data_IF_406550876589
#
_entry.id   IF_406550876589
#
_cell.length_a   1.000
_cell.length_b   1.000
_cell.length_c   1.000
_cell.angle_alpha   90.00
_cell.angle_beta   90.00
_cell.angle_gamma   90.00
#
_symmetry.space_group_name_H-M   'P 1'
#
loop_
_entity.id
_entity.type
_entity.pdbx_description
1 polymer ?
#
# COMPACT_ATOMS: atom_id res chain seq x y z
N UNK A 1 10.06 6.95 1.94
CA UNK A 1 10.90 8.41 1.50
C UNK A 1 10.64 9.84 1.12
N UNK A 2 10.42 10.93 1.27
CA UNK A 2 10.01 11.86 1.13
C UNK A 2 9.10 12.03 0.50
N UNK A 3 8.33 11.73 1.90
CA UNK A 3 6.59 12.17 1.72
C UNK A 3 6.26 13.52 2.14
N UNK A 4 6.99 14.36 2.53
CA UNK A 4 6.07 15.76 3.10
C UNK A 4 5.37 16.21 2.56
N UNK A 5 4.72 16.39 1.07
CA UNK A 5 3.19 16.74 0.58
C UNK A 5 2.64 15.78 0.72
N UNK A 6 2.68 14.44 0.97
CA UNK A 6 1.14 13.67 0.59
C UNK A 6 0.73 13.02 2.12
N UNK A 7 2.17 12.77 3.05
CA UNK A 7 1.69 12.21 4.58
C UNK A 7 0.68 13.15 5.53
N UNK A 8 0.62 14.10 5.34
CA UNK A 8 -0.12 15.20 6.37
C UNK A 8 -2.07 14.60 5.57
N UNK A 9 -1.94 14.56 4.64
CA UNK A 9 -3.44 13.60 4.01
C UNK A 9 -3.63 12.17 4.35
N UNK A 10 -2.61 11.58 4.02
CA UNK A 10 -2.73 10.19 4.67
C UNK A 10 -2.87 10.45 6.49
N UNK A 11 -2.04 10.66 7.12
CA UNK A 11 -2.27 10.66 8.35
C UNK A 11 -3.70 11.04 8.77
N UNK A 12 -3.78 12.64 8.10
CA UNK A 12 -5.32 12.89 8.76
C UNK A 12 -6.51 12.17 8.35
N UNK A 13 -6.50 11.43 7.45
CA UNK A 13 -7.09 10.40 7.24
C UNK A 13 -7.57 8.96 8.05
N UNK A 14 -6.34 8.85 8.49
CA UNK A 14 -6.49 7.83 9.45
C UNK A 14 -7.05 8.42 10.83
N UNK A 15 -6.43 9.55 11.52
CA UNK A 15 -6.83 9.91 12.44
C UNK A 15 -8.51 10.69 13.11
N UNK A 16 -8.77 10.79 11.45
CA UNK A 16 -10.61 11.22 11.25
C UNK A 16 -11.43 10.42 12.14
N UNK A 17 -11.25 8.45 11.59
CA UNK A 17 -12.08 7.96 12.19
C UNK A 17 -11.35 6.95 13.17
N UNK A 18 -10.04 7.43 13.58
CA UNK A 18 -9.46 6.22 14.39
C UNK A 18 -8.44 6.95 15.35
N UNK A 19 -9.31 7.86 16.04
CA UNK A 19 -8.32 9.04 16.93
C UNK A 19 -7.63 7.80 17.63
N UNK A 20 -6.57 8.10 18.16
CA UNK A 20 -5.79 7.47 19.01
C UNK A 20 -5.00 5.98 18.72
N UNK A 21 -5.33 5.32 17.45
CA UNK A 21 -5.06 4.35 16.28
C UNK A 21 -3.28 4.58 16.63
N UNK A 22 -2.79 3.59 17.25
CA UNK A 22 -1.29 3.52 16.84
C UNK A 22 -0.44 3.66 15.58
N UNK A 23 0.05 4.88 15.13
CA UNK A 23 0.66 4.99 13.86
C UNK A 23 2.41 4.46 14.24
N UNK A 24 2.55 3.73 13.19
CA UNK A 24 4.34 3.68 13.31
C UNK A 24 4.51 3.88 11.34
N UNK A 25 5.32 5.08 11.64
CA UNK A 25 5.97 5.74 10.08
C UNK A 25 7.34 5.11 9.61
N UNK A 26 7.67 3.93 9.24
CA UNK A 26 8.48 3.73 9.17
C UNK A 26 10.05 4.02 7.91
N UNK A 27 10.56 5.12 8.34
CA UNK A 27 11.58 6.22 7.52
C UNK A 27 12.46 5.70 6.85
N UNK A 28 12.69 5.47 5.65
CA UNK A 28 14.12 5.19 5.22
C UNK A 28 15.49 6.26 4.58
N UNK A 29 15.27 7.17 5.49
CA UNK A 29 16.53 8.17 5.42
C UNK A 29 15.90 9.63 4.80
N UNK A 30 14.75 9.69 5.08
CA UNK A 30 14.49 11.19 4.08
C UNK A 30 15.16 12.48 4.64
N UNK A 31 14.77 13.23 3.73
CA UNK A 31 15.59 14.54 3.62
C UNK A 31 15.07 15.81 3.45
N UNK A 32 13.80 15.51 3.60
CA UNK A 32 12.64 16.33 3.40
C UNK A 32 11.75 16.85 4.89
N UNK A 33 10.89 17.05 5.23
CA UNK A 33 10.07 17.56 6.37
C UNK A 33 9.17 15.59 7.08
N UNK A 34 9.37 14.94 6.22
CA UNK A 34 8.73 13.70 6.27
C UNK A 34 8.73 13.51 8.17
N UNK A 35 9.50 13.19 8.73
CA UNK A 35 9.74 12.78 9.98
C UNK A 35 8.80 14.08 11.45
N UNK A 36 9.47 15.09 10.59
CA UNK A 36 9.03 16.07 11.34
C UNK A 36 7.71 15.80 11.45
N UNK A 37 6.75 15.72 10.30
CA UNK A 37 5.32 15.86 9.66
C UNK A 37 4.77 14.52 10.71
N UNK A 38 5.41 13.70 10.54
CA UNK A 38 4.85 12.36 11.21
C UNK A 38 4.60 12.10 12.63
N UNK A 39 6.15 12.47 13.27
CA UNK A 39 6.23 12.93 14.59
C UNK A 39 4.88 14.14 15.57
N UNK A 40 4.69 15.38 14.91
CA UNK A 40 3.62 15.83 15.01
C UNK A 40 2.65 15.60 14.58
N UNK A 41 2.53 14.39 13.58
CA UNK A 41 0.97 14.27 13.92
C UNK A 41 0.51 12.69 14.89
N UNK A 42 1.55 12.72 15.76
CA UNK A 42 1.63 11.49 16.67
C UNK A 42 2.50 10.52 16.46
N UNK A 43 2.59 10.00 15.82
CA UNK A 43 3.23 8.54 14.87
C UNK A 43 4.52 8.57 15.49
N UNK A 44 4.72 7.43 15.88
CA UNK A 44 5.84 6.37 16.09
C UNK A 44 6.84 6.69 15.25
N UNK A 45 8.00 7.22 14.94
CA UNK A 45 8.72 7.50 14.21
C UNK A 45 9.94 6.21 14.25
N UNK A 46 10.21 5.14 13.18
CA UNK A 46 11.31 4.49 13.35
C UNK A 46 12.28 4.35 12.06
N UNK A 47 13.66 4.51 12.39
CA UNK A 47 14.45 4.67 11.38
C UNK A 47 14.46 2.82 10.54
N UNK A 48 14.40 3.15 9.46
CA UNK A 48 14.34 1.64 8.70
C UNK A 48 15.51 1.97 7.58
N UNK A 49 16.21 0.60 6.91
CA UNK A 49 16.62 0.62 5.27
C UNK A 49 15.94 1.10 4.26
N UNK A 50 16.82 1.94 3.97
CA UNK A 50 15.98 2.33 2.13
C UNK A 50 15.32 0.93 1.43
N UNK A 51 13.79 1.24 1.13
CA UNK A 51 13.45 -0.16 0.52
C UNK A 51 12.30 -0.27 0.87
N UNK A 52 11.17 -0.17 -0.03
CA UNK A 52 9.48 -0.14 0.80
C UNK A 52 9.41 -1.70 1.50
N UNK A 53 9.81 -2.77 0.40
CA UNK A 53 9.92 -4.03 1.57
C UNK A 53 10.53 -3.76 2.86
N UNK A 54 11.60 -3.61 3.06
CA UNK A 54 12.17 -3.10 3.88
C UNK A 54 11.65 -2.27 5.15
N UNK A 55 11.07 -1.20 4.92
CA UNK A 55 10.52 0.05 5.44
C UNK A 55 9.41 -0.67 5.74
N UNK A 56 8.24 -1.74 5.41
CA UNK A 56 7.17 -2.44 5.84
C UNK A 56 7.37 -3.06 6.77
N UNK A 57 8.33 -4.16 6.55
CA UNK A 57 8.76 -5.42 7.78
C UNK A 57 9.15 -4.54 8.67
N UNK A 58 10.34 -3.26 8.86
CA UNK A 58 10.94 -2.78 9.87
C UNK A 58 9.26 -2.35 10.83
N UNK A 59 8.38 -1.35 9.94
CA UNK A 59 7.45 -1.42 10.48
C UNK A 59 6.29 -2.41 11.57
N UNK A 60 6.34 -3.51 10.58
CA UNK A 60 5.35 -4.43 11.11
C UNK A 60 6.01 -5.23 12.94
N UNK A 61 7.59 -5.24 12.57
CA UNK A 61 8.44 -5.52 13.52
C UNK A 61 8.29 -4.79 14.81
N UNK A 62 8.18 -3.16 14.34
CA UNK A 62 8.01 -2.30 16.01
C UNK A 62 6.55 -2.36 16.51
N UNK A 63 5.64 -3.23 16.03
CA UNK A 63 4.16 -3.41 16.48
C UNK A 63 3.97 -4.50 17.23
N UNK A 64 2.62 -5.10 17.87
CA UNK A 64 2.27 -6.34 18.79
C UNK A 64 1.00 -6.39 18.54
N UNK A 65 0.36 -6.13 17.27
CA UNK A 65 -0.80 -6.44 17.58
C UNK A 65 -1.52 -7.04 16.78
N UNK A 66 -2.81 -8.11 16.72
CA UNK A 66 -3.57 -8.91 16.31
C UNK A 66 -3.67 -8.51 14.97
N UNK A 67 -3.78 -7.06 14.34
CA UNK A 67 -4.22 -6.93 12.88
C UNK A 67 -3.85 -5.51 12.51
N UNK A 68 -2.63 -5.63 11.51
CA UNK A 68 -2.04 -4.61 10.84
C UNK A 68 -2.72 -4.17 9.68
N UNK A 69 -2.61 -2.68 9.31
CA UNK A 69 -3.35 -2.02 8.30
C UNK A 69 -1.83 -1.34 7.46
N UNK A 70 -1.39 -2.11 6.46
CA UNK A 70 -0.31 -1.62 5.88
C UNK A 70 -0.58 -0.48 4.98
N UNK A 71 -0.27 0.52 5.10
CA UNK A 71 -0.18 1.73 4.00
C UNK A 71 0.51 2.69 3.81
N UNK A 72 0.44 3.13 2.66
CA UNK A 72 1.63 3.86 2.11
C UNK A 72 1.47 5.54 2.06
N UNK A 73 2.40 5.57 2.43
CA UNK A 73 2.70 7.31 3.00
C UNK A 73 1.88 8.50 1.83
N UNK A 74 1.73 8.12 0.71
CA UNK A 74 1.18 8.97 -0.11
C UNK A 74 -0.63 8.28 -0.61
N UNK A 75 -1.09 7.28 0.40
CA UNK A 75 -2.76 6.94 0.15
C UNK A 75 -3.56 7.10 1.50
N UNK A 76 -4.80 8.39 0.79
CA UNK A 76 -5.51 8.78 1.42
C UNK A 76 -6.72 7.47 1.68
N UNK A 77 -7.21 6.84 2.71
CA UNK A 77 -8.24 6.04 2.95
C UNK A 77 -9.54 7.33 2.87
N UNK A 78 -10.80 6.29 2.06
CA UNK A 78 -12.08 7.22 2.07
C UNK A 78 -12.83 6.97 3.46
N UNK A 79 -13.64 7.89 3.61
CA UNK A 79 -14.40 7.55 5.01
C UNK A 79 -15.58 6.59 4.80
N UNK A 80 -15.44 5.78 5.83
CA UNK A 80 -16.02 4.29 6.29
C UNK A 80 -14.89 3.74 6.38
N UNK A 81 -13.32 3.23 6.08
CA UNK A 81 -12.75 3.00 5.86
C UNK A 81 -12.49 1.75 7.52
N UNK A 82 -12.85 2.72 8.73
CA UNK A 82 -13.00 1.87 9.85
C UNK A 82 -13.29 1.09 10.04
N UNK A 83 -15.22 1.30 9.30
CA UNK A 83 -15.93 0.33 9.93
C UNK A 83 -15.80 -0.58 9.09
N UNK A 84 -15.52 -0.46 7.44
CA UNK A 84 -14.93 -1.92 6.29
C UNK A 84 -14.14 -2.70 7.18
N UNK A 85 -12.94 -2.39 7.85
CA UNK A 85 -12.19 -3.08 8.50
C UNK A 85 -12.53 -3.38 9.17
N UNK A 86 -12.94 -3.17 10.41
CA UNK A 86 -13.71 -4.08 11.61
C UNK A 86 -14.87 -4.44 11.39
N UNK A 87 -15.83 -4.36 10.51
CA UNK A 87 -16.53 -5.68 10.21
C UNK A 87 -15.93 -6.71 9.31
N UNK A 88 -14.34 -6.31 8.56
CA UNK A 88 -14.01 -7.45 8.17
C UNK A 88 -13.02 -8.45 8.86
N UNK A 89 -12.47 -7.94 10.25
CA UNK A 89 -12.27 -8.22 11.04
C UNK A 89 -13.06 -9.14 12.04
N UNK A 90 -14.01 -8.47 12.30
CA UNK A 90 -14.90 -9.63 12.97
C UNK A 90 -15.52 -10.16 12.61
N UNK A 91 -15.36 -10.81 11.32
CA UNK A 91 -15.99 -12.14 10.41
C UNK A 91 -14.69 -13.28 10.57
N UNK A 92 -15.07 -14.38 11.29
CA UNK A 92 -14.21 -15.17 11.30
C UNK A 92 -13.50 -16.49 10.16
N UNK A 93 -14.19 -16.36 9.28
CA UNK A 93 -13.85 -16.50 8.02
C UNK A 93 -12.59 -15.51 7.47
N UNK A 94 -12.66 -14.65 7.87
CA UNK A 94 -11.31 -13.77 7.32
C UNK A 94 -9.80 -13.90 8.36
N UNK A 95 -10.36 -14.73 8.73
CA UNK A 95 -8.95 -14.97 10.01
C UNK A 95 -7.89 -14.80 9.13
N UNK A 96 -7.64 -15.78 8.36
CA UNK A 96 -6.77 -16.47 7.69
C UNK A 96 -6.77 -15.51 5.81
N UNK A 97 -7.28 -14.33 5.60
CA UNK A 97 -7.58 -13.77 4.70
C UNK A 97 -6.92 -12.19 4.87
N UNK A 98 -6.88 -11.20 3.61
CA UNK A 98 -6.48 -10.33 3.78
C UNK A 98 -7.30 -9.21 3.01
N UNK A 99 -7.93 -7.98 3.55
CA UNK A 99 -8.79 -7.05 3.31
C UNK A 99 -8.24 -5.94 2.24
N UNK A 100 -8.20 -5.54 1.21
CA UNK A 100 -7.63 -4.48 0.25
C UNK A 100 -8.40 -3.62 -0.30
N UNK A 101 -8.53 -2.34 -0.01
CA UNK A 101 -9.23 -1.12 -0.53
C UNK A 101 -9.51 -1.22 -2.30
N UNK A 102 -10.07 -0.32 -2.72
CA UNK A 102 -10.25 -0.09 -4.25
C UNK A 102 -9.28 0.86 -4.35
N UNK A 103 -8.83 1.20 -5.53
CA UNK A 103 -7.76 1.78 -6.31
C UNK A 103 -8.39 2.57 -6.50
N UNK A 104 -8.21 3.82 -6.02
CA UNK A 104 -8.58 5.18 -6.90
C UNK A 104 -7.49 6.45 -6.88
N UNK A 105 -7.77 7.40 -7.59
CA UNK A 105 -6.69 8.15 -7.90
C UNK A 105 -7.20 9.79 -7.50
N UNK A 106 -6.51 10.75 -6.74
CA UNK A 106 -6.48 11.92 -6.89
C UNK A 106 -6.34 13.07 -8.11
N UNK A 107 -7.74 12.53 -9.29
CA UNK A 107 -7.31 13.19 -10.34
C UNK A 107 -8.59 13.24 -10.76
N UNK A 108 -9.12 14.67 -11.58
CA UNK A 108 -10.31 14.71 -12.38
C UNK A 108 -10.64 13.83 -13.98
N UNK A 109 -9.35 13.66 -13.80
CA UNK A 109 -8.85 13.42 -15.20
C UNK A 109 -9.98 12.19 -15.43
N UNK A 110 -10.77 12.05 -17.05
CA UNK A 110 -10.93 11.06 -17.59
C UNK A 110 -10.33 10.25 -17.63
N UNK A 111 -8.34 9.47 -18.13
CA UNK A 111 -7.51 8.60 -17.91
C UNK A 111 -7.95 8.38 -16.79
N UNK A 112 -8.11 8.67 -15.83
CA UNK A 112 -7.69 8.46 -14.47
C UNK A 112 -8.96 7.45 -14.32
N UNK A 113 -10.32 7.38 -14.17
CA UNK A 113 -11.18 7.05 -14.83
C UNK A 113 -11.11 5.14 -14.88
N UNK A 114 -10.54 5.31 -16.43
CA UNK A 114 -10.00 4.59 -16.89
C UNK A 114 -9.30 3.47 -16.71
N UNK A 115 -8.18 4.29 -16.07
CA UNK A 115 -6.93 3.33 -15.19
C UNK A 115 -7.83 2.91 -14.27
N UNK A 116 -8.43 3.26 -13.24
CA UNK A 116 -9.16 2.51 -12.06
C UNK A 116 -9.66 1.47 -12.29
N UNK A 117 -10.11 1.55 -13.68
CA UNK A 117 -11.81 0.44 -13.81
C UNK A 117 -10.53 -0.70 -14.63
N UNK A 118 -9.82 -0.77 -15.30
CA UNK A 118 -8.51 -1.73 -15.55
C UNK A 118 -7.82 -2.06 -14.64
N UNK A 119 -7.71 -1.73 -12.97
CA UNK A 119 -6.88 -2.18 -11.85
C UNK A 119 -7.70 -2.94 -11.33
N UNK A 120 -9.18 -2.36 -11.67
CA UNK A 120 -10.16 -3.48 -11.03
C UNK A 120 -10.91 -4.70 -11.76
N UNK A 121 -10.68 -4.43 -13.02
CA UNK A 121 -10.94 -5.39 -13.94
C UNK A 121 -9.67 -6.36 -13.33
N UNK A 122 -8.61 -6.21 -12.98
CA UNK A 122 -7.21 -7.28 -12.95
C UNK A 122 -7.28 -7.92 -11.29
N UNK A 123 -7.48 -7.04 -10.21
CA UNK A 123 -7.92 -7.31 -9.31
C UNK A 123 -8.91 -8.87 -9.30
N UNK A 124 -10.30 -8.11 -9.77
CA UNK A 124 -11.41 -9.11 -9.89
C UNK A 124 -10.96 -10.30 -10.77
N UNK A 125 -10.37 -10.33 -12.29
CA UNK A 125 -9.74 -11.52 -12.71
C UNK A 125 -9.11 -12.56 -12.36
N UNK A 126 -7.57 -11.55 -11.68
CA UNK A 126 -6.32 -12.07 -12.16
C UNK A 126 -5.69 -12.43 -10.31
N UNK A 127 -6.59 -11.87 -9.55
CA UNK A 127 -6.35 -11.62 -8.02
C UNK A 127 -5.47 -10.98 -7.79
N UNK A 128 -4.92 -9.86 -8.24
CA UNK A 128 -3.52 -8.78 -8.21
C UNK A 128 -3.92 -7.57 -7.68
N UNK A 129 -4.13 -7.53 -6.46
CA UNK A 129 -4.46 -6.46 -5.88
C UNK A 129 -3.29 -5.79 -5.33
N UNK A 130 -2.48 -5.39 -6.15
CA UNK A 130 -1.04 -4.83 -5.73
C UNK A 130 -0.98 -3.13 -6.21
N UNK A 131 0.00 -2.30 -5.49
CA UNK A 131 -0.02 -1.38 -5.79
C UNK A 131 -0.21 -0.31 -4.36
N UNK A 132 -0.63 0.95 -4.20
CA UNK A 132 -1.17 1.86 -3.40
C UNK A 132 -2.64 1.68 -2.44
N UNK A 133 -2.49 0.72 -2.35
CA UNK A 133 -3.90 0.48 -2.13
C UNK A 133 -4.43 0.16 -0.30
N UNK A 134 -3.69 0.07 0.29
CA UNK A 134 -3.51 -0.30 2.15
C UNK A 134 -4.16 -2.10 1.95
N UNK A 135 -3.98 -2.17 2.55
CA UNK A 135 -3.66 -4.71 3.34
C UNK A 135 -4.20 -4.22 4.61
N UNK A 136 -5.23 -4.79 5.22
CA UNK A 136 -5.69 -5.03 6.46
C UNK A 136 -4.97 -6.91 6.22
N UNK A 137 -4.61 -7.31 7.58
CA UNK A 137 -4.31 -8.41 7.53
C UNK A 137 -4.07 -9.22 8.98
N UNK A 138 -4.49 -10.04 9.25
CA UNK A 138 -4.19 -10.61 10.85
C UNK A 138 -2.32 -10.95 10.76
N UNK A 139 -1.72 -10.78 11.51
CA UNK A 139 -0.49 -10.54 12.09
C UNK A 139 0.10 -12.14 11.87
N UNK A 140 -0.72 -13.27 12.29
CA UNK A 140 -0.65 -14.60 12.27
C UNK A 140 -1.04 -15.15 10.61
N UNK A 141 -1.66 -14.74 9.89
CA UNK A 141 -1.78 -14.54 8.31
C UNK A 141 -0.65 -14.31 7.68
N UNK A 142 -0.16 -13.09 8.48
CA UNK A 142 1.25 -12.50 7.66
C UNK A 142 2.32 -13.15 7.77
N UNK A 143 2.51 -13.97 8.88
CA UNK A 143 3.75 -14.71 9.19
C UNK A 143 3.79 -16.13 8.85
N UNK A 144 2.43 -16.41 8.57
CA UNK A 144 2.33 -17.85 7.80
C UNK A 144 2.56 -18.15 6.04
N UNK A 145 2.05 -16.69 5.55
CA UNK A 145 2.54 -15.81 4.03
C UNK A 145 4.13 -15.95 4.17
N UNK A 146 4.83 -15.72 4.89
CA UNK A 146 6.21 -15.70 5.26
C UNK A 146 6.34 -14.11 4.92
N UNK A 147 5.72 -13.56 5.45
CA UNK A 147 5.78 -11.89 6.25
C UNK A 147 5.87 -10.68 4.55
N UNK A 148 6.60 -10.10 5.08
CA UNK A 148 7.01 -8.69 3.96
C UNK A 148 8.21 -9.07 3.66
N UNK A 149 8.55 -9.67 2.47
CA UNK A 149 10.30 -10.02 1.91
C UNK A 149 10.90 -8.75 2.06
N UNK A 150 11.89 -8.21 1.81
CA UNK A 150 12.94 -6.98 2.16
C UNK A 150 13.37 -6.65 0.82
N UNK A 151 12.23 -6.47 -0.20
CA UNK A 151 12.52 -6.47 -1.34
C UNK A 151 12.36 -5.09 -1.96
N UNK A 152 13.63 -4.76 -2.35
CA UNK A 152 13.52 -3.03 -2.61
C UNK A 152 12.21 -2.57 -3.82
N UNK A 153 11.87 -3.22 -4.08
CA UNK A 153 10.58 -2.97 -5.10
C UNK A 153 9.29 -4.34 -5.04
N UNK A 154 7.94 -4.33 -5.57
CA UNK A 154 7.26 -4.97 -5.96
C UNK A 154 6.73 -6.70 -4.57
N UNK A 155 7.51 -5.81 -3.35
CA UNK A 155 7.01 -6.61 -2.46
C UNK A 155 5.79 -6.85 -1.80
N UNK A 156 4.66 -5.57 -2.66
CA UNK A 156 3.08 -5.89 -2.74
C UNK A 156 2.74 -7.21 -3.46
N UNK A 157 3.46 -7.19 -4.57
CA UNK A 157 3.04 -7.88 -5.57
C UNK A 157 3.49 -9.39 -5.47
N UNK A 158 4.47 -9.37 -4.52
CA UNK A 158 5.22 -10.92 -3.60
C UNK A 158 4.32 -11.25 -3.10
N UNK A 159 3.77 -10.61 -1.71
CA UNK A 159 3.00 -10.85 -0.47
C UNK A 159 1.67 -11.10 -1.42
N UNK A 160 0.80 -10.14 -1.96
CA UNK A 160 -0.20 -10.96 -2.66
C UNK A 160 -0.28 -12.33 -3.20
N UNK A 161 0.81 -12.56 -4.14
CA UNK A 161 0.84 -13.93 -4.29
C UNK A 161 0.70 -15.11 -3.81
N UNK A 162 1.73 -14.57 -2.80
CA UNK A 162 2.04 -15.72 -1.42
C UNK A 162 0.72 -15.84 -1.13
N UNK A 163 -0.15 -15.02 -0.74
CA UNK A 163 -1.47 -15.21 -0.16
C UNK A 163 -2.54 -15.57 -1.01
N UNK A 164 -2.43 -15.53 -2.31
CA UNK A 164 -3.04 -16.04 -3.27
C UNK A 164 -4.14 -15.40 -3.37
N UNK A 165 -5.39 -15.64 -4.25
CA UNK A 165 -6.74 -15.00 -4.90
C UNK A 165 -7.65 -15.28 -3.82
N UNK A 166 -7.53 -16.25 -2.99
CA UNK A 166 -8.53 -17.20 -3.06
C UNK A 166 -9.06 -15.95 -1.08
N UNK A 167 -7.71 -16.27 -0.63
CA UNK A 167 -7.38 -15.00 0.54
C UNK A 167 -7.58 -13.59 0.66
N UNK A 168 -8.11 -13.11 -1.04
CA UNK A 168 -7.89 -11.32 -0.98
C UNK A 168 -9.30 -11.14 -1.38
N UNK A 169 -9.81 -10.29 -0.15
CA UNK A 169 -11.12 -9.79 -0.51
C UNK A 169 -11.00 -8.01 -0.30
N UNK A 170 -12.04 -7.59 -1.34
CA UNK A 170 -12.27 -6.66 -1.37
C UNK A 170 -13.20 -5.33 -0.54
N UNK A 171 -12.35 -4.53 0.20
CA UNK A 171 -13.69 -3.49 1.05
C UNK A 171 -13.85 -2.37 0.16
N UNK A 172 -15.18 -1.97 0.36
CA UNK A 172 -15.86 -0.94 -0.07
C UNK A 172 -15.29 0.48 -0.13
N UNK A 173 -14.30 0.78 0.57
CA UNK A 173 -13.88 1.64 0.48
C UNK A 173 -12.64 2.18 -0.42
N UNK A 174 -12.36 3.19 -1.08
CA UNK A 174 -11.00 3.19 -1.76
C UNK A 174 -10.20 3.82 -1.21
N UNK A 175 -9.02 3.16 -1.75
CA UNK A 175 -7.46 4.11 -1.02
C UNK A 175 -7.23 4.97 -2.62
N UNK A 176 -7.31 5.76 -2.00
CA UNK A 176 -6.39 7.33 -3.04
C UNK A 176 -5.14 7.55 -3.14
N UNK A 177 -4.60 7.67 -4.30
CA UNK A 177 -3.11 7.66 -3.46
C UNK A 177 -2.87 8.57 -5.04
N UNK A 178 -1.79 9.67 -5.04
CA UNK A 178 -1.46 10.94 -6.02
C UNK A 178 -1.29 10.47 -7.25
N UNK A 179 -2.02 11.20 -8.00
CA UNK A 179 -2.07 11.17 -9.78
C UNK A 179 -0.45 11.56 -10.55
N UNK A 180 0.18 12.34 -9.33
CA UNK A 180 1.44 13.57 -9.87
C UNK A 180 1.90 12.85 -10.68
N UNK A 181 2.61 11.54 -10.85
CA UNK A 181 3.33 10.58 -11.63
C UNK A 181 2.89 10.56 -12.76
N UNK A 182 1.55 10.40 -12.89
CA UNK A 182 0.84 9.77 -14.11
C UNK A 182 0.77 11.15 -15.27
N UNK A 183 0.11 12.31 -14.28
CA UNK A 183 -0.09 13.46 -14.81
C UNK A 183 1.70 13.81 -15.54
N UNK A 184 2.55 14.25 -15.15
CA UNK A 184 3.97 14.45 -14.99
C UNK A 184 4.37 13.61 -15.94
N UNK A 185 4.23 12.03 -16.24
CA UNK A 185 5.01 11.07 -17.30
C UNK A 185 4.24 10.94 -18.12
N UNK A 186 2.99 10.85 -18.24
CA UNK A 186 2.02 11.05 -19.24
C UNK A 186 1.30 9.10 -18.78
N UNK A 187 0.26 9.36 -19.21
CA UNK A 187 -0.71 8.08 -18.70
C UNK A 187 -0.51 7.07 -19.05
N UNK A 188 -0.35 6.96 -20.59
CA UNK A 188 0.30 5.82 -21.01
C UNK A 188 1.06 5.08 -20.88
N UNK A 189 2.35 6.07 -20.90
CA UNK A 189 3.43 5.98 -20.81
C UNK A 189 3.85 5.17 -19.68
N UNK A 190 3.57 5.91 -18.21
CA UNK A 190 3.43 5.36 -16.90
C UNK A 190 3.14 4.04 -16.93
N UNK A 191 1.78 3.80 -17.26
CA UNK A 191 1.12 2.63 -17.06
C UNK A 191 1.76 1.65 -17.75
N UNK A 192 2.34 1.49 -19.17
CA UNK A 192 3.11 0.74 -19.97
C UNK A 192 4.29 0.60 -19.47
N UNK A 193 5.41 1.22 -18.86
CA UNK A 193 6.41 1.15 -17.58
C UNK A 193 5.92 0.38 -16.36
N UNK A 194 4.70 0.28 -15.82
CA UNK A 194 4.25 -0.24 -14.70
C UNK A 194 4.29 -1.75 -15.20
N UNK A 195 3.69 -1.92 -16.22
CA UNK A 195 3.20 -3.31 -16.88
C UNK A 195 4.34 -4.08 -17.58
N UNK A 196 5.33 -3.15 -18.01
CA UNK A 196 7.14 -3.62 -18.11
C UNK A 196 7.59 -4.24 -17.21
N UNK A 197 7.85 -3.46 -15.91
CA UNK A 197 8.07 -3.74 -14.84
C UNK A 197 7.28 -4.88 -13.83
N UNK A 198 6.01 -5.06 -13.80
CA UNK A 198 5.51 -6.50 -13.58
C UNK A 198 6.38 -7.51 -14.39
N UNK A 199 5.89 -7.82 -15.54
CA UNK A 199 6.17 -9.04 -17.11
C UNK A 199 7.66 -8.66 -16.83
N UNK A 200 8.65 -8.23 -16.62
CA UNK A 200 9.88 -8.38 -15.88
C UNK A 200 9.99 -9.35 -14.33
N UNK A 201 8.94 -9.08 -13.57
CA UNK A 201 9.59 -9.27 -12.42
C UNK A 201 8.53 -10.81 -12.50
N UNK A 202 7.55 -11.36 -13.36
CA UNK A 202 6.48 -12.74 -13.45
C UNK A 202 7.79 -13.75 -13.79
N UNK A 203 9.08 -13.28 -15.06
CA UNK A 203 9.61 -13.98 -15.38
C UNK A 203 11.05 -14.09 -15.12
N UNK A 204 11.13 -13.58 -13.81
CA UNK A 204 12.28 -13.27 -12.63
C UNK A 204 13.47 -12.32 -13.22
N UNK A 205 13.15 -11.49 -13.63
CA UNK A 205 13.97 -10.56 -14.08
C UNK A 205 14.85 -10.12 -12.76
N UNK A 206 16.00 -9.37 -12.94
CA UNK A 206 16.78 -9.18 -11.84
C UNK A 206 16.27 -7.63 -11.52
N UNK A 207 15.93 -7.61 -10.40
CA UNK A 207 15.33 -6.46 -9.09
C UNK A 207 15.95 -5.01 -9.47
N UNK A 208 17.37 -5.10 -9.35
CA UNK A 208 18.02 -3.81 -10.02
C UNK A 208 17.63 -2.93 -11.40
N UNK A 209 17.52 -4.07 -12.27
CA UNK A 209 16.70 -3.74 -13.79
C UNK A 209 15.68 -2.98 -13.53
N UNK A 210 14.65 -3.50 -13.06
CA UNK A 210 12.98 -3.47 -12.34
C UNK A 210 13.25 -2.11 -11.77
N UNK A 211 13.87 -1.61 -10.64
CA UNK A 211 13.57 -0.62 -9.88
C UNK A 211 14.36 0.34 -10.89
N UNK A 212 15.39 0.67 -11.53
CA UNK A 212 15.85 1.33 -12.93
C UNK A 212 14.57 1.91 -13.51
N UNK A 213 14.29 0.80 -14.03
CA UNK A 213 12.99 1.06 -15.11
C UNK A 213 11.65 1.77 -14.41
N UNK A 214 11.78 1.48 -13.11
CA UNK A 214 10.41 1.87 -12.10
C UNK A 214 10.86 3.67 -11.67
N UNK A 215 11.91 3.89 -12.02
CA UNK A 215 12.32 5.57 -10.87
C UNK A 215 12.16 6.25 -12.38
#
# INVERSE_FOLDING_TARGET
MNAAASLPETLAAVAAEAPGLPVVVADGGSTDATVVIAAAAGARVIAAPRGRGRQLAAGIDAVETEWELLLHANTRLEPGWRGATEAFMAAPANASRAGYFRFALASANPRARRLERLVAFRCRRLGLPYGDRGLIIARSTLATAGGVRPLPLMEDVDLVRRLGRSRLVPLAPRAITSAARWEREGWYWRSARNLACLGLWYIGGPLGLIARFYS
#
